data_IF_545315164947
#
_entry.id   IF_545315164947
#
_cell.length_a   1.000
_cell.length_b   1.000
_cell.length_c   1.000
_cell.angle_alpha   90.00
_cell.angle_beta   90.00
_cell.angle_gamma   90.00
#
_symmetry.space_group_name_H-M   'P 1'
#
loop_
_entity.id
_entity.type
_entity.pdbx_description
1 polymer ?
#
# COMPACT_ATOMS: atom_id res chain seq x y z
N UNK A 1 59.32 -5.59 -0.84
CA UNK A 1 58.63 -5.83 -2.11
C UNK A 1 57.22 -6.49 -1.66
N UNK A 2 56.40 -5.68 -0.37
CA UNK A 2 55.14 -6.07 -0.13
C UNK A 2 53.65 -6.66 -1.08
N UNK A 3 53.40 -7.69 -0.99
CA UNK A 3 52.28 -7.84 -1.96
C UNK A 3 51.34 -7.15 -1.57
N UNK A 4 49.97 -6.79 -2.79
CA UNK A 4 49.24 -5.88 -2.58
C UNK A 4 48.10 -6.90 -1.36
N UNK A 5 47.19 -6.51 -0.90
CA UNK A 5 45.97 -7.11 -0.57
C UNK A 5 44.54 -6.99 -0.91
N UNK A 6 44.25 -7.96 -1.75
CA UNK A 6 42.81 -8.69 -2.20
C UNK A 6 41.49 -8.27 -1.24
N UNK A 7 40.98 -7.50 -1.00
CA UNK A 7 39.77 -6.88 -0.54
C UNK A 7 38.75 -5.37 -0.82
N UNK A 8 38.29 -5.21 -1.75
CA UNK A 8 37.22 -4.55 -2.21
C UNK A 8 36.54 -4.91 -3.26
N UNK A 9 35.58 -5.57 -3.54
CA UNK A 9 34.86 -5.86 -4.24
C UNK A 9 33.63 -5.28 -3.46
N UNK A 10 33.28 -4.01 -4.10
CA UNK A 10 32.39 -3.19 -3.81
C UNK A 10 31.16 -3.38 -4.17
N UNK A 11 30.28 -4.04 -2.99
CA UNK A 11 29.04 -5.15 -3.42
C UNK A 11 28.16 -3.66 -3.82
N UNK A 12 27.60 -4.07 -5.27
CA UNK A 12 26.56 -3.01 -5.75
C UNK A 12 25.44 -2.95 -5.36
N UNK A 13 25.10 -2.49 -4.84
CA UNK A 13 23.49 -1.45 -4.65
C UNK A 13 22.44 -2.31 -4.53
N UNK A 14 21.85 -2.59 -3.30
CA UNK A 14 20.83 -3.16 -2.64
C UNK A 14 20.04 -2.79 -1.45
N UNK A 15 19.67 -1.42 -1.58
CA UNK A 15 19.15 -0.48 -0.41
C UNK A 15 17.82 -1.02 -0.75
N UNK A 16 17.36 -2.48 -0.62
CA UNK A 16 15.63 -2.41 -0.13
C UNK A 16 15.12 -1.84 0.68
N UNK A 17 14.28 -1.13 0.16
CA UNK A 17 13.88 0.68 1.10
C UNK A 17 13.08 -0.35 1.87
N UNK A 18 13.19 -0.33 3.59
CA UNK A 18 12.39 -0.92 3.80
C UNK A 18 11.66 -0.12 4.87
N UNK A 19 11.29 1.13 4.16
CA UNK A 19 10.02 2.47 5.15
C UNK A 19 9.02 2.46 3.93
N UNK A 20 9.13 2.66 2.58
CA UNK A 20 8.21 3.29 1.78
C UNK A 20 7.90 1.91 0.39
N UNK A 21 6.27 1.45 0.82
CA UNK A 21 5.77 0.72 -0.39
C UNK A 21 5.81 1.77 -1.51
N UNK A 22 5.59 1.37 -2.87
CA UNK A 22 5.00 2.45 -3.76
C UNK A 22 3.40 1.58 -3.86
N UNK A 23 2.43 2.64 -4.93
CA UNK A 23 1.48 2.07 -5.10
C UNK A 23 1.18 0.29 -5.55
N UNK A 24 2.04 -0.16 -6.56
CA UNK A 24 2.13 -1.11 -6.95
C UNK A 24 2.31 -2.29 -5.99
N UNK A 25 3.47 -1.73 -5.07
CA UNK A 25 3.99 -2.88 -4.51
C UNK A 25 2.95 -3.55 -3.25
N UNK A 26 2.26 -2.48 -2.95
CA UNK A 26 1.26 -2.70 -1.70
C UNK A 26 0.32 -3.18 -2.41
N UNK A 27 -0.33 -2.94 -3.77
CA UNK A 27 -0.98 -3.39 -4.40
C UNK A 27 -1.01 -5.20 -4.25
N UNK A 28 -0.02 -5.53 -5.35
CA UNK A 28 0.98 -6.59 -4.99
C UNK A 28 0.79 -7.64 -3.68
N UNK A 29 0.63 -6.90 -2.54
CA UNK A 29 1.27 -7.61 -1.56
C UNK A 29 -0.28 -7.87 -0.56
N UNK A 30 -1.18 -6.89 -0.89
CA UNK A 30 -2.55 -6.89 -0.52
C UNK A 30 -3.14 -8.30 -1.47
N UNK A 31 -2.66 -8.48 -2.83
CA UNK A 31 -3.12 -9.57 -3.86
C UNK A 31 -2.74 -10.72 -3.18
N UNK A 32 -1.36 -11.11 -2.63
CA UNK A 32 -0.94 -12.13 -1.97
C UNK A 32 -1.56 -12.06 -0.98
N UNK A 33 -1.92 -11.37 -0.06
CA UNK A 33 -2.30 -11.62 1.47
C UNK A 33 -3.94 -12.33 1.05
N UNK A 34 -4.45 -11.42 0.03
CA UNK A 34 -6.17 -12.16 -0.45
C UNK A 34 -5.92 -13.90 -0.79
N UNK A 35 -4.77 -14.19 -1.59
CA UNK A 35 -4.99 -15.40 -2.45
C UNK A 35 -4.72 -16.54 -1.52
N UNK A 36 -3.34 -16.00 -0.18
CA UNK A 36 -3.33 -17.15 0.21
C UNK A 36 -4.16 -17.01 1.47
N UNK A 37 -5.43 -16.54 1.89
CA UNK A 37 -6.55 -16.12 3.20
C UNK A 37 -5.05 -16.10 4.12
N UNK A 38 -4.46 -14.99 4.38
CA UNK A 38 -3.82 -14.60 5.49
C UNK A 38 -4.36 -14.10 6.89
N UNK A 39 -4.27 -15.40 7.70
CA UNK A 39 -4.38 -15.58 8.86
C UNK A 39 -4.47 -13.89 9.85
N UNK A 40 -5.52 -13.65 10.10
CA UNK A 40 -5.03 -12.10 11.10
C UNK A 40 -4.69 -11.01 10.42
N UNK A 41 -5.27 -10.96 8.65
CA UNK A 41 -4.63 -10.08 8.32
C UNK A 41 -6.36 -9.19 8.19
N UNK A 42 -6.32 -7.59 7.87
CA UNK A 42 -7.34 -6.80 8.08
C UNK A 42 -7.89 -6.91 6.54
N UNK A 43 -6.81 -7.23 5.78
CA UNK A 43 -7.41 -7.04 4.11
C UNK A 43 -8.66 -7.90 3.77
N UNK A 44 -7.82 -9.37 4.53
CA UNK A 44 -8.75 -10.84 4.38
C UNK A 44 -9.94 -10.51 5.15
N UNK A 45 -9.91 -10.20 6.18
CA UNK A 45 -10.99 -9.84 6.90
C UNK A 45 -12.20 -8.79 6.50
N UNK A 46 -11.51 -7.70 5.65
CA UNK A 46 -12.54 -6.66 4.90
C UNK A 46 -13.02 -7.03 3.70
N UNK A 47 -12.50 -8.16 3.02
CA UNK A 47 -12.88 -9.16 1.90
C UNK A 47 -13.97 -10.13 2.25
N UNK A 48 -14.00 -10.45 3.03
CA UNK A 48 -14.72 -11.56 3.89
C UNK A 48 -16.29 -10.56 4.24
N UNK A 49 -16.25 -9.22 4.77
CA UNK A 49 -17.53 -8.15 5.17
C UNK A 49 -17.91 -7.76 4.08
N UNK A 50 -17.16 -8.02 2.54
CA UNK A 50 -17.70 -7.36 1.31
C UNK A 50 -17.82 -6.01 0.86
N UNK A 51 -18.01 -5.80 -0.36
CA UNK A 51 -17.75 -4.54 -0.77
C UNK A 51 -18.22 -3.75 -0.13
N UNK A 52 -19.87 -3.54 0.94
CA UNK A 52 -20.26 -2.53 1.35
C UNK A 52 -19.82 -1.66 2.33
N UNK A 53 -18.98 -2.90 3.22
CA UNK A 53 -18.36 -2.62 4.45
C UNK A 53 -16.57 -1.79 3.77
N UNK A 54 -16.26 -2.43 2.74
CA UNK A 54 -14.99 -1.37 2.47
C UNK A 54 -15.49 -0.42 1.97
N UNK A 55 -16.54 0.03 1.18
CA UNK A 55 -17.00 0.88 0.51
C UNK A 55 -17.53 2.09 1.71
N UNK A 56 -17.87 2.02 3.11
CA UNK A 56 -17.98 2.38 3.73
C UNK A 56 -16.69 3.03 4.54
N UNK A 57 -15.83 2.30 4.82
CA UNK A 57 -14.52 2.69 5.18
C UNK A 57 -13.65 3.82 3.89
N UNK A 58 -13.80 3.44 2.55
CA UNK A 58 -13.37 4.36 1.62
C UNK A 58 -14.06 5.46 1.58
N UNK A 59 -15.15 5.91 2.03
CA UNK A 59 -15.79 7.32 2.22
C UNK A 59 -15.52 8.00 3.49
N UNK A 60 -15.17 7.19 4.55
CA UNK A 60 -14.62 7.96 5.71
C UNK A 60 -13.56 8.22 5.77
N UNK A 61 -12.85 7.38 4.84
CA UNK A 61 -10.99 7.42 5.08
C UNK A 61 -10.80 9.22 4.06
N UNK A 62 -12.12 8.83 2.99
CA UNK A 62 -12.37 10.09 2.39
C UNK A 62 -12.18 11.83 2.80
N UNK A 63 -13.23 11.44 3.57
CA UNK A 63 -13.88 12.62 5.01
C UNK A 63 -12.82 13.05 5.60
N UNK A 64 -12.12 11.96 5.83
CA UNK A 64 -11.42 12.35 7.35
C UNK A 64 -9.79 12.91 6.79
N UNK A 65 -9.46 12.28 5.28
CA UNK A 65 -8.19 13.14 4.45
C UNK A 65 -8.60 14.76 4.24
N UNK A 66 -9.96 14.73 3.77
CA UNK A 66 -10.21 16.13 3.66
C UNK A 66 -10.71 17.37 5.10
N UNK A 67 -10.91 16.70 6.12
CA UNK A 67 -10.39 17.07 7.42
C UNK A 67 -9.35 17.27 8.02
N UNK A 68 -8.44 16.00 7.69
CA UNK A 68 -6.85 16.14 7.97
C UNK A 68 -6.38 17.43 7.51
N UNK A 69 -6.83 17.77 5.98
CA UNK A 69 -6.34 18.85 5.40
C UNK A 69 -6.19 20.11 5.90
N UNK A 70 -7.51 20.52 5.80
CA UNK A 70 -8.43 21.83 6.52
C UNK A 70 -7.76 22.13 7.69
N UNK A 71 -7.77 21.06 8.48
CA UNK A 71 -7.35 21.24 10.33
C UNK A 71 -6.19 20.91 11.01
N UNK A 72 -5.43 19.78 10.09
CA UNK A 72 -4.17 18.86 10.68
C UNK A 72 -2.95 18.84 10.31
N UNK A 73 -2.73 19.35 9.03
CA UNK A 73 -1.58 19.79 8.69
C UNK A 73 -1.05 18.15 7.76
N UNK A 74 0.18 18.51 7.15
CA UNK A 74 0.30 17.86 6.21
C UNK A 74 1.21 16.64 6.63
N UNK A 75 1.38 16.43 8.25
CA UNK A 75 1.50 14.64 8.54
C UNK A 75 0.39 14.39 8.79
N UNK A 76 -0.47 14.16 9.16
CA UNK A 76 -2.09 13.74 9.42
C UNK A 76 -2.64 13.68 7.64
N UNK A 77 -2.29 14.50 7.34
CA UNK A 77 -3.20 14.43 5.95
C UNK A 77 -2.53 13.61 4.76
N UNK A 78 -1.16 13.30 5.13
CA UNK A 78 -0.31 12.19 4.57
C UNK A 78 -0.82 10.73 5.10
N UNK A 79 -0.99 10.60 6.44
CA UNK A 79 -1.46 9.71 7.06
C UNK A 79 -3.26 9.10 6.67
N UNK A 80 -3.90 9.96 6.41
CA UNK A 80 -5.10 9.43 6.41
C UNK A 80 -5.33 9.39 4.69
N UNK A 81 -4.35 10.63 3.77
CA UNK A 81 -4.36 9.41 2.71
C UNK A 81 -3.71 8.29 2.18
N UNK A 82 -3.38 8.10 3.05
CA UNK A 82 -2.37 7.02 2.76
C UNK A 82 -3.20 5.58 3.41
N UNK A 83 -4.31 5.85 4.31
CA UNK A 83 -5.13 4.82 4.90
C UNK A 83 -6.57 5.15 3.77
N UNK A 84 -6.59 5.96 3.25
CA UNK A 84 -7.58 6.32 1.80
C UNK A 84 -6.90 4.85 0.56
N UNK A 85 -5.58 5.28 0.49
CA UNK A 85 -4.90 4.60 -0.52
C UNK A 85 -5.61 3.12 -0.61
N UNK A 86 -5.07 2.80 0.47
CA UNK A 86 -5.51 1.45 1.32
C UNK A 86 -6.54 0.67 1.09
N UNK A 87 -7.68 1.87 1.26
CA UNK A 87 -9.00 1.17 1.28
C UNK A 87 -9.49 0.76 -0.33
N UNK A 88 -8.96 1.95 -0.88
CA UNK A 88 -9.20 1.92 -2.31
C UNK A 88 -8.68 0.57 -2.99
N UNK A 89 -7.34 0.19 -2.77
CA UNK A 89 -6.84 -1.07 -3.19
C UNK A 89 -7.57 -1.93 -2.71
N UNK A 90 -8.29 -2.12 -1.69
CA UNK A 90 -8.82 -3.06 -0.92
C UNK A 90 -10.25 -3.12 -1.96
N UNK A 91 -11.00 -1.91 -2.21
CA UNK A 91 -12.29 -2.07 -2.92
C UNK A 91 -11.80 -2.73 -4.02
N UNK A 92 -10.53 -2.39 -5.31
CA UNK A 92 -10.23 -2.63 -6.14
C UNK A 92 -10.12 -4.68 -6.32
N UNK A 93 -9.99 -5.13 -5.09
CA UNK A 93 -9.74 -6.47 -5.37
C UNK A 93 -11.25 -6.90 -4.44
N UNK A 94 -11.97 -6.24 -3.99
CA UNK A 94 -13.41 -6.72 -3.92
C UNK A 94 -14.16 -6.63 -5.16
N UNK A 95 -13.63 -5.75 -6.13
CA UNK A 95 -14.91 -5.64 -7.49
C UNK A 95 -13.60 -6.37 -8.43
N UNK A 96 -12.71 -7.43 -7.86
CA UNK A 96 -12.23 -8.26 -9.03
C UNK A 96 -11.12 -7.08 -10.11
N UNK A 97 -10.78 -6.19 -10.10
CA UNK A 97 -9.95 -5.28 -10.83
C UNK A 97 -8.55 -5.49 -10.54
N UNK A 98 -7.55 -5.08 -11.52
CA UNK A 98 -5.92 -4.77 -11.52
C UNK A 98 -5.84 -3.44 -11.45
N UNK A 99 -4.52 -3.10 -11.28
CA UNK A 99 -4.21 -1.66 -11.53
C UNK A 99 -4.44 -1.25 -12.93
N UNK A 100 -4.03 -2.17 -13.74
CA UNK A 100 -4.19 -1.59 -15.07
C UNK A 100 -5.94 -1.25 -15.92
N UNK A 101 -6.76 -1.65 -15.01
CA UNK A 101 -8.05 -1.28 -15.52
C UNK A 101 -8.75 0.05 -14.70
N UNK A 102 -7.50 0.49 -13.85
CA UNK A 102 -7.84 2.04 -13.06
C UNK A 102 -7.13 2.69 -13.51
N UNK A 103 -5.53 2.68 -14.33
CA UNK A 103 -4.60 3.36 -14.66
C UNK A 103 -4.29 3.78 -16.02
N UNK A 104 -5.71 2.87 -16.89
CA UNK A 104 -6.16 3.17 -18.00
C UNK A 104 -7.29 4.72 -18.07
N UNK A 105 -7.85 5.20 -17.29
CA UNK A 105 -8.51 6.02 -17.01
C UNK A 105 -7.96 7.36 -16.61
N UNK A 106 -6.46 7.19 -15.91
CA UNK A 106 -5.65 8.30 -15.87
C UNK A 106 -4.75 9.17 -17.29
#
# INVERSE_FOLDING_TARGET
MTRPDPAHVSSAGGWKNRGVKTFEELFAELQAKAAAGTPGSGTVAALEKGVHFIGKKVVEEAAESWMAAEHEGPERTAEEISQLLYQVQVLMLASGLDLKDVYRHL
#
